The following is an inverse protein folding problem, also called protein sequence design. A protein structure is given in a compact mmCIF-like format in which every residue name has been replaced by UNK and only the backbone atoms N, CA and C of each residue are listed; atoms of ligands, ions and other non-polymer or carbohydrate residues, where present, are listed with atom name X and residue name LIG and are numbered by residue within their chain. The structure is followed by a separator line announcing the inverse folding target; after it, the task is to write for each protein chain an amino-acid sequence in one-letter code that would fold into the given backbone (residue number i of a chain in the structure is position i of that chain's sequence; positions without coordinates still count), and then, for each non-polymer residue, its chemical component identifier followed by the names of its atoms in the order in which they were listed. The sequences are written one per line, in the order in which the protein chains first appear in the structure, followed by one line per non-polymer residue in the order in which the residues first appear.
data_IF_809774555919
#
_entry.id   IF_809774555919
#
_cell.length_a   1.000
_cell.length_b   1.000
_cell.length_c   1.000
_cell.angle_alpha   90.00
_cell.angle_beta   90.00
_cell.angle_gamma   90.00
#
_symmetry.space_group_name_H-M   'P 1'
#
loop_
_entity.id
_entity.type
_entity.pdbx_description
1 polymer ?
#
# COMPACT_ATOMS: atom_id res chain seq x y z
N UNK A 1 20.91 12.23 -1.34
CA UNK A 1 19.85 12.14 -1.92
C UNK A 1 19.04 12.54 -1.12
N UNK A 2 17.68 12.83 -1.38
CA UNK A 2 16.89 13.91 -1.26
C UNK A 2 15.94 13.34 0.05
N UNK A 3 16.28 11.56 -0.32
CA UNK A 3 15.35 10.80 0.50
C UNK A 3 15.22 11.00 2.17
N UNK A 4 16.69 11.68 2.28
CA UNK A 4 17.17 11.60 3.76
C UNK A 4 16.60 12.52 4.59
N UNK A 5 15.55 13.38 4.91
CA UNK A 5 15.17 14.01 5.42
C UNK A 5 15.27 13.73 6.60
N UNK A 6 14.12 14.07 7.59
CA UNK A 6 14.27 13.64 9.21
C UNK A 6 13.66 12.04 9.04
N UNK A 7 13.68 11.40 8.14
CA UNK A 7 12.75 10.18 8.10
C UNK A 7 13.47 9.32 7.48
N UNK A 8 14.00 8.21 8.47
CA UNK A 8 15.42 7.41 7.37
C UNK A 8 14.14 6.26 7.42
N UNK A 9 14.16 5.97 5.96
CA UNK A 9 13.63 4.44 5.51
C UNK A 9 13.85 3.37 6.66
N UNK A 10 15.16 2.86 7.51
CA UNK A 10 15.01 2.12 8.01
C UNK A 10 14.13 2.38 9.51
N UNK A 11 14.10 3.65 9.74
CA UNK A 11 13.36 3.42 11.20
C UNK A 11 11.99 3.64 10.51
N UNK A 12 11.47 4.02 9.21
CA UNK A 12 10.14 3.96 9.30
C UNK A 12 9.73 2.56 9.17
N UNK A 13 10.52 1.55 8.54
CA UNK A 13 10.48 0.20 8.49
C UNK A 13 10.62 -0.82 10.02
N UNK A 14 10.49 0.15 10.66
CA UNK A 14 11.00 -0.40 12.19
C UNK A 14 9.90 -0.10 12.82
N UNK A 15 8.98 0.82 11.96
CA UNK A 15 7.68 1.48 13.17
C UNK A 15 7.74 2.39 13.71
N UNK A 16 8.63 3.47 13.22
CA UNK A 16 8.92 4.63 14.72
C UNK A 16 8.37 5.86 14.39
N UNK A 17 8.00 5.63 12.75
CA UNK A 17 6.79 6.91 12.32
C UNK A 17 5.59 6.32 12.02
N UNK A 18 4.77 6.10 12.80
CA UNK A 18 3.35 5.77 12.58
C UNK A 18 2.64 6.76 11.75
N UNK A 19 2.54 7.98 12.27
CA UNK A 19 1.75 9.16 11.59
C UNK A 19 2.08 9.14 10.23
N UNK A 20 3.37 8.74 9.26
CA UNK A 20 3.82 9.04 8.24
C UNK A 20 3.20 8.55 7.16
N UNK A 21 2.99 9.78 6.35
CA UNK A 21 2.05 9.25 5.25
C UNK A 21 2.20 7.95 4.61
N UNK A 22 1.23 7.64 4.28
CA UNK A 22 1.38 5.79 3.29
C UNK A 22 1.63 6.03 2.00
N UNK A 23 1.06 7.11 1.15
CA UNK A 23 1.64 7.11 0.26
C UNK A 23 3.02 7.70 -0.33
N UNK A 24 3.42 8.26 0.81
CA UNK A 24 5.11 8.59 1.28
C UNK A 24 5.75 7.07 1.44
N UNK A 25 5.39 6.82 2.26
CA UNK A 25 6.22 5.33 2.45
C UNK A 25 6.38 4.43 1.08
N UNK A 26 4.94 4.18 0.38
CA UNK A 26 4.60 3.60 -0.81
C UNK A 26 5.56 3.99 -2.03
N UNK A 27 5.83 5.05 -1.94
CA UNK A 27 6.73 5.96 -3.24
C UNK A 27 7.94 5.36 -2.59
N UNK A 28 8.62 5.46 -1.63
CA UNK A 28 9.95 5.50 -1.16
C UNK A 28 9.83 3.87 -0.99
N UNK A 29 9.09 2.96 -0.82
CA UNK A 29 9.47 1.29 -1.24
C UNK A 29 9.73 1.35 -2.63
N UNK A 30 9.01 1.64 -2.98
CA UNK A 30 9.52 1.62 -5.20
C UNK A 30 10.10 1.91 -5.39
N UNK A 31 10.63 2.90 -4.75
CA UNK A 31 12.12 3.86 -5.09
C UNK A 31 13.20 2.83 -5.15
N UNK A 32 12.88 2.56 -3.89
CA UNK A 32 14.05 1.63 -2.88
C UNK A 32 14.40 0.53 -3.14
N UNK A 33 13.21 -0.27 -4.28
CA UNK A 33 13.05 -1.63 -4.42
C UNK A 33 12.86 -2.61 -3.52
N UNK A 34 12.33 -2.20 -2.46
CA UNK A 34 12.61 -2.35 -1.20
C UNK A 34 11.53 -4.50 -1.13
N UNK A 35 10.69 -3.63 -2.03
CA UNK A 35 9.56 -4.81 -2.53
C UNK A 35 9.17 -5.08 -4.01
N UNK A 36 9.50 -6.04 -3.92
CA UNK A 36 8.74 -6.24 -5.71
C UNK A 36 7.59 -5.30 -6.07
N UNK A 37 8.15 -4.72 -7.16
CA UNK A 37 7.08 -4.05 -8.02
C UNK A 37 6.16 -5.10 -8.78
N UNK A 38 4.83 -5.59 -8.02
CA UNK A 38 4.70 -6.84 -8.16
C UNK A 38 3.48 -6.93 -7.05
N UNK A 39 1.77 -7.04 -7.58
CA UNK A 39 1.10 -7.91 -6.69
C UNK A 39 1.73 -8.83 -5.97
N UNK A 40 1.73 -8.92 -4.30
CA UNK A 40 1.79 -10.13 -3.63
C UNK A 40 1.35 -11.19 -4.35
N UNK A 41 -0.32 -10.95 -4.06
CA UNK A 41 -1.19 -11.93 -4.25
C UNK A 41 -0.87 -12.97 -5.88
N UNK A 42 -1.70 -12.12 -7.07
CA UNK A 42 -2.03 -12.61 -8.21
C UNK A 42 -0.56 -12.45 -9.20
N UNK A 43 0.64 -11.43 -8.50
CA UNK A 43 1.62 -11.84 -9.46
C UNK A 43 1.31 -10.60 -10.74
N UNK A 44 -0.01 -9.53 -10.94
CA UNK A 44 0.31 -8.72 -11.90
C UNK A 44 1.81 -7.61 -11.70
N UNK A 45 1.87 -7.48 -12.87
CA UNK A 45 3.05 -6.73 -12.66
C UNK A 45 2.94 -5.33 -13.86
N UNK A 46 2.27 -5.44 -14.93
CA UNK A 46 2.24 -4.68 -15.89
C UNK A 46 2.11 -3.27 -15.95
N UNK A 47 3.02 -2.80 -16.71
CA UNK A 47 3.26 -1.28 -16.44
C UNK A 47 2.64 -0.49 -16.98
N UNK A 48 2.11 1.06 -17.10
CA UNK A 48 1.21 1.78 -16.95
C UNK A 48 1.85 2.53 -18.33
N UNK A 49 0.97 2.58 -19.36
CA UNK A 49 1.62 3.30 -20.76
C UNK A 49 2.09 4.59 -20.46
N UNK A 50 1.61 5.15 -19.53
CA UNK A 50 1.33 6.83 -19.06
C UNK A 50 2.88 6.90 -18.05
N UNK A 51 3.06 6.40 -17.41
CA UNK A 51 3.97 6.59 -16.47
C UNK A 51 5.15 5.60 -16.26
N UNK A 52 4.57 4.39 -16.59
CA UNK A 52 5.60 3.04 -16.83
C UNK A 52 5.98 2.58 -15.31
N UNK A 53 5.09 2.67 -14.45
CA UNK A 53 4.69 2.36 -13.37
C UNK A 53 3.68 1.30 -13.47
N UNK A 54 3.43 -0.24 -12.35
CA UNK A 54 2.63 -0.98 -11.69
C UNK A 54 1.87 -0.51 -11.03
N UNK A 55 0.40 -0.46 -11.29
CA UNK A 55 -1.08 0.44 -10.36
C UNK A 55 -1.27 -0.54 -8.91
N UNK A 56 -0.25 -0.11 -8.22
CA UNK A 56 0.02 -0.94 -6.75
C UNK A 56 0.06 -0.37 -5.52
N UNK A 57 -1.00 -0.99 -4.60
CA UNK A 57 -1.02 -0.20 -3.21
C UNK A 57 -0.78 -1.08 -2.48
N UNK A 58 -0.13 -0.03 -1.20
CA UNK A 58 0.91 -0.50 -0.13
C UNK A 58 -0.85 -1.14 0.89
N UNK A 59 -0.57 -2.24 1.20
CA UNK A 59 -1.43 -3.09 2.33
C UNK A 59 -1.05 -3.51 2.91
N UNK A 60 -1.23 -2.99 4.20
CA UNK A 60 -0.91 -3.50 5.85
C UNK A 60 -1.91 -5.40 6.12
N UNK A 61 -0.80 -6.34 6.15
CA UNK A 61 -1.36 -7.25 6.81
C UNK A 61 -2.44 -7.79 7.85
N UNK A 62 -2.00 -6.78 9.09
CA UNK A 62 -3.23 -6.54 9.98
C UNK A 62 -3.85 -5.55 10.14
N UNK A 63 -3.77 -5.42 8.82
CA UNK A 63 -4.85 -4.02 8.89
C UNK A 63 -4.33 -2.65 9.52
N UNK A 64 -3.51 -2.57 10.41
CA UNK A 64 -3.16 -1.34 10.83
C UNK A 64 -2.77 -0.71 10.35
N UNK A 65 -3.07 0.62 9.52
CA UNK A 65 -2.25 1.67 8.64
C UNK A 65 -0.52 2.11 9.11
N UNK A 66 -0.49 1.98 10.53
CA UNK A 66 0.39 2.75 11.44
C UNK A 66 1.12 1.64 11.45
N UNK A 67 0.84 0.44 11.68
CA UNK A 67 2.10 -0.85 11.61
C UNK A 67 3.01 -0.37 10.24
N UNK A 68 3.86 0.20 9.95
CA UNK A 68 5.17 0.75 8.84
C UNK A 68 6.27 -0.67 9.15
N UNK A 69 6.04 -1.54 9.90
CA UNK A 69 7.02 -2.78 9.86
C UNK A 69 7.27 -3.58 8.55
N UNK A 70 8.59 -3.78 8.45
CA UNK A 70 8.60 -4.31 6.63
C UNK A 70 7.83 -5.91 6.57
N UNK A 71 7.39 -6.25 7.63
CA UNK A 71 7.15 -7.90 7.54
C UNK A 71 5.78 -8.16 7.79
N UNK A 72 4.73 -6.50 8.02
CA UNK A 72 3.44 -6.41 7.86
C UNK A 72 2.86 -5.59 6.59
N UNK A 73 4.06 -5.35 5.40
CA UNK A 73 3.88 -4.30 4.58
C UNK A 73 4.00 -5.39 3.00
N UNK A 74 2.48 -5.84 2.26
CA UNK A 74 3.06 -5.90 0.94
C UNK A 74 1.98 -4.89 -0.08
N UNK A 75 2.22 -5.66 -1.08
CA UNK A 75 2.05 -4.30 -2.17
C UNK A 75 1.02 -5.11 -2.97
N UNK A 76 -0.47 -4.94 -3.51
CA UNK A 76 -1.70 -5.18 -3.54
C UNK A 76 -1.86 -4.73 -4.96
N UNK A 77 -2.27 -5.14 -6.12
CA UNK A 77 -2.92 -4.61 -7.24
C UNK A 77 -4.30 -4.26 -6.87
N UNK A 78 -5.13 -3.35 -8.01
CA UNK A 78 -6.32 -2.64 -7.30
C UNK A 78 -7.57 -3.97 -7.30
N UNK A 79 -7.37 -4.50 -8.31
CA UNK A 79 -8.29 -6.09 -8.07
C UNK A 79 -7.99 -6.61 -6.66
N UNK A 80 -6.55 -7.23 -6.18
CA UNK A 80 -6.86 -7.73 -4.91
C UNK A 80 -6.76 -6.98 -4.08
N UNK A 81 -6.15 -5.83 -3.87
CA UNK A 81 -6.54 -5.08 -2.89
C UNK A 81 -8.35 -4.87 -2.44
N UNK A 82 -8.82 -4.17 -3.61
CA UNK A 82 -10.79 -4.51 -3.54
C UNK A 82 -11.06 -5.79 -3.23
N UNK A 83 -10.42 -6.67 -4.00
CA UNK A 83 -11.02 -7.97 -3.42
C UNK A 83 -10.77 -8.45 -2.10
N UNK A 84 -9.44 -7.78 -1.10
CA UNK A 84 -9.55 -8.20 0.21
C UNK A 84 -9.61 -7.59 1.42
N UNK A 85 -9.61 -6.14 0.96
CA UNK A 85 -9.86 -4.65 1.71
C UNK A 85 -11.12 -4.04 1.41
N UNK A 86 -11.78 -3.80 0.23
CA UNK A 86 -12.36 -3.22 0.01
C UNK A 86 -12.24 -1.98 -0.81
N UNK A 87 -13.35 -0.97 -1.17
CA UNK A 87 -12.81 0.38 -1.61
C UNK A 87 -11.36 1.05 -1.30
N UNK A 88 -10.44 1.38 -1.73
CA UNK A 88 -9.41 2.32 -0.90
C UNK A 88 -9.51 3.90 -0.92
N UNK A 89 -10.65 3.86 -1.42
CA UNK A 89 -11.19 5.72 -1.30
C UNK A 89 -12.22 5.60 -0.51
N UNK A 90 -12.70 4.67 0.14
CA UNK A 90 -13.61 5.00 1.07
C UNK A 90 -13.67 4.52 2.43
N UNK A 91 -14.05 5.80 3.23
CA UNK A 91 -13.68 5.12 5.06
C UNK A 91 -15.03 4.10 5.43
N UNK A 92 -15.87 4.17 4.75
CA UNK A 92 -17.03 3.30 5.09
C UNK A 92 -17.15 2.20 4.43
N UNK A 93 -16.22 1.44 3.99
CA UNK A 93 -16.38 0.22 3.30
C UNK A 93 -17.06 -0.27 3.76
N UNK A 94 -17.29 -0.96 4.39
CA UNK A 94 -18.31 -1.84 5.04
C UNK A 94 -20.06 -1.70 4.44
N UNK A 95 -20.28 -0.52 4.52
CA UNK A 95 -21.44 0.37 4.39
C UNK A 95 -21.79 0.38 2.64
N UNK A 96 -20.72 0.26 2.39
CA UNK A 96 -20.61 0.20 0.28
C UNK A 96 -20.51 -0.63 0.00
N UNK A 97 -20.16 -1.73 0.94
CA UNK A 97 -19.94 -3.43 0.50
C UNK A 97 -21.12 -3.68 0.71
N UNK A 98 -21.49 -4.26 1.36
CA UNK A 98 -22.86 -4.62 1.92
C UNK A 98 -23.71 -4.45 1.31
N UNK A 99 -24.05 -5.07 -0.03
CA UNK A 99 -25.06 -4.64 -0.59
C UNK A 99 -26.70 -5.31 -0.08
N UNK A 100 -26.65 -6.24 0.85
CA UNK A 100 -28.09 -6.27 0.98
C UNK A 100 -28.84 -4.74 1.99
N UNK A 101 -28.00 -4.02 2.10
CA UNK A 101 -28.24 -2.77 2.86
C UNK A 101 -28.90 -1.43 2.27
N UNK A 102 -29.11 -2.12 0.49
CA UNK A 102 -29.45 -1.12 -0.62
C UNK A 102 -30.76 -1.67 -1.23
N UNK A 103 -31.11 -2.63 -0.01
CA UNK A 103 -32.67 -3.27 -1.03
C UNK A 103 -33.71 -2.94 -0.04
#
# INVERSE_FOLDING_TARGET
QATAGPYSIDKLLQGEYPNYPVWKLRNRILALGILPEKCNSCGYEERRITDDTTPLLLDFKDGDSTNHRIENLQLLCLNCYYMQTGNPYNKDKEKYWNYNLLE
#
